data_IF_551024572101
#
_entry.id   IF_551024572101
#
_cell.length_a   1.000
_cell.length_b   1.000
_cell.length_c   1.000
_cell.angle_alpha   90.00
_cell.angle_beta   90.00
_cell.angle_gamma   90.00
#
_symmetry.space_group_name_H-M   'P 1'
#
loop_
_entity.id
_entity.type
_entity.pdbx_description
1 polymer ?
#
# COMPACT_ATOMS: atom_id res chain seq x y z
N UNK A 1 -10.09 -14.49 -0.87
CA UNK A 1 -10.22 -13.77 -2.61
C UNK A 1 -8.78 -13.58 -2.51
N UNK A 2 -7.98 -13.85 -3.55
CA UNK A 2 -6.61 -13.19 -3.86
C UNK A 2 -6.64 -12.44 -4.59
N UNK A 3 -6.24 -11.20 -4.76
CA UNK A 3 -6.14 -10.56 -5.59
C UNK A 3 -5.08 -9.92 -6.55
N UNK A 4 -3.73 -11.39 -6.80
CA UNK A 4 -3.21 -11.69 -7.47
C UNK A 4 -3.24 -13.05 -7.86
N UNK A 5 -3.11 -13.36 -8.96
CA UNK A 5 -3.77 -15.15 -9.33
C UNK A 5 -1.80 -15.74 -9.85
N UNK A 6 -1.13 -14.82 -10.13
CA UNK A 6 0.55 -15.48 -10.48
C UNK A 6 1.52 -14.18 -9.77
N UNK A 7 2.57 -14.67 -9.69
CA UNK A 7 3.84 -13.60 -9.91
C UNK A 7 3.38 -12.56 -10.73
N UNK A 8 3.98 -11.44 -11.05
CA UNK A 8 3.90 -10.31 -11.25
C UNK A 8 4.97 -9.55 -11.97
N UNK A 9 6.14 -9.12 -12.84
CA UNK A 9 6.93 -8.24 -12.70
C UNK A 9 6.91 -6.64 -12.69
N UNK A 10 7.18 -5.73 -12.39
CA UNK A 10 7.80 -4.28 -12.52
C UNK A 10 7.33 -3.88 -13.28
N UNK A 11 7.67 -4.47 -14.55
CA UNK A 11 7.14 -3.88 -16.16
C UNK A 11 5.69 -3.90 -15.97
N UNK A 12 5.11 -4.98 -15.71
CA UNK A 12 3.31 -5.26 -15.64
C UNK A 12 2.65 -4.21 -14.41
N UNK A 13 3.52 -3.32 -13.25
CA UNK A 13 2.90 -2.99 -12.47
C UNK A 13 2.91 -0.93 -13.31
N UNK A 14 1.62 -0.80 -12.13
CA UNK A 14 1.47 0.80 -12.83
C UNK A 14 2.65 2.08 -12.74
N UNK A 15 3.24 2.24 -13.40
CA UNK A 15 4.28 3.56 -13.35
C UNK A 15 4.10 4.14 -12.39
N UNK A 16 2.81 4.99 -12.40
CA UNK A 16 2.74 5.80 -11.00
C UNK A 16 2.33 5.64 -10.05
N UNK A 17 2.48 4.17 -9.77
CA UNK A 17 2.98 3.46 -8.15
C UNK A 17 3.86 2.77 -8.42
N UNK A 18 4.92 2.40 -9.33
CA UNK A 18 5.71 1.35 -9.35
C UNK A 18 7.16 1.54 -8.29
N UNK A 19 7.63 3.23 -8.07
CA UNK A 19 8.60 3.54 -7.45
C UNK A 19 7.87 3.58 -5.93
N UNK A 20 6.26 3.58 -5.89
CA UNK A 20 6.26 4.30 -4.09
C UNK A 20 6.35 2.51 -3.92
N UNK A 21 5.79 1.62 -4.34
CA UNK A 21 5.53 0.50 -4.19
C UNK A 21 7.06 -0.19 -3.39
N UNK A 22 7.97 -0.07 -4.25
CA UNK A 22 9.18 -0.22 -3.92
C UNK A 22 9.67 0.19 -3.02
N UNK A 23 9.40 1.42 -2.65
CA UNK A 23 9.86 1.84 -1.31
C UNK A 23 9.06 1.35 -0.15
N UNK A 24 7.89 1.00 -0.48
CA UNK A 24 7.26 0.42 0.83
C UNK A 24 8.20 -1.12 1.01
N UNK A 25 8.51 -1.69 0.05
CA UNK A 25 9.22 -3.07 0.84
C UNK A 25 10.86 -2.52 0.64
N UNK A 26 11.54 -1.56 0.41
CA UNK A 26 12.54 -1.13 1.06
C UNK A 26 12.72 -0.99 2.87
N UNK A 27 13.83 -0.58 3.55
CA UNK A 27 13.69 -0.11 5.02
C UNK A 27 12.55 1.12 5.29
N UNK A 28 12.60 1.64 4.18
CA UNK A 28 11.68 3.37 4.43
C UNK A 28 10.54 2.85 4.82
N UNK A 29 10.05 1.78 3.90
CA UNK A 29 8.57 1.53 4.16
C UNK A 29 8.25 1.68 5.57
N UNK A 30 8.44 1.45 6.43
CA UNK A 30 8.64 1.87 8.24
C UNK A 30 7.97 3.26 8.21
N UNK A 31 8.78 4.29 8.13
CA UNK A 31 8.79 5.36 7.73
C UNK A 31 8.03 6.14 7.00
N UNK A 32 7.64 5.17 5.74
CA UNK A 32 6.74 5.49 4.50
C UNK A 32 5.18 5.10 5.21
N UNK A 33 4.43 4.04 6.20
CA UNK A 33 3.70 3.56 5.94
C UNK A 33 3.65 3.92 7.87
N UNK A 34 4.39 3.29 8.94
CA UNK A 34 3.94 3.37 10.12
C UNK A 34 3.87 4.58 10.33
N UNK A 35 4.77 5.80 10.39
CA UNK A 35 4.71 6.87 10.51
C UNK A 35 3.84 7.93 9.85
N UNK A 36 3.92 7.83 8.50
CA UNK A 36 3.09 8.91 7.58
C UNK A 36 1.91 8.37 7.00
N UNK A 37 1.46 7.18 7.30
CA UNK A 37 0.10 6.78 7.12
C UNK A 37 -0.26 7.06 5.62
N UNK A 38 1.36 6.75 4.57
CA UNK A 38 1.28 6.93 3.34
C UNK A 38 0.13 6.30 2.48
N UNK A 39 -0.38 4.84 2.82
CA UNK A 39 -1.03 4.30 2.34
C UNK A 39 -2.36 4.03 2.16
N UNK A 40 -2.79 4.53 3.59
CA UNK A 40 -4.53 5.26 3.42
C UNK A 40 -4.45 6.93 2.58
N UNK A 41 -3.75 7.61 2.98
CA UNK A 41 -3.24 9.11 2.80
C UNK A 41 -3.40 9.36 0.87
N UNK A 42 -2.18 8.65 0.76
CA UNK A 42 -2.44 8.80 -0.79
C UNK A 42 -2.84 7.31 -1.41
N UNK A 43 -2.44 6.58 -1.62
CA UNK A 43 -2.40 5.43 -2.29
C UNK A 43 -4.22 4.77 -2.38
N UNK A 44 -4.63 4.50 -1.97
CA UNK A 44 -6.28 4.59 -1.48
C UNK A 44 -6.84 5.79 -2.20
N UNK A 45 -6.84 7.05 -1.68
CA UNK A 45 -7.37 8.34 -2.97
C UNK A 45 -7.40 7.72 -4.27
N UNK A 46 -5.74 7.89 -4.69
CA UNK A 46 -4.87 7.67 -5.80
C UNK A 46 -5.29 6.58 -6.53
N UNK A 47 -6.27 4.86 -6.45
CA UNK A 47 -6.51 4.23 -6.72
C UNK A 47 -7.90 4.05 -7.33
N UNK A 48 -8.47 5.30 -7.02
CA UNK A 48 -10.17 5.41 -6.98
C UNK A 48 -10.45 6.49 -8.32
N UNK A 49 -11.16 6.20 -8.79
CA UNK A 49 -11.56 6.95 -10.34
C UNK A 49 -11.98 8.46 -9.84
N UNK A 50 -13.14 7.97 -8.97
CA UNK A 50 -13.90 9.81 -8.58
C UNK A 50 -12.95 9.88 -7.11
N UNK A 51 -13.36 11.19 -6.84
CA UNK A 51 -13.20 11.72 -5.32
C UNK A 51 -13.69 11.40 -4.36
N UNK A 52 -13.12 10.62 -3.36
CA UNK A 52 -13.57 10.59 -2.07
C UNK A 52 -13.56 11.62 -1.23
N UNK A 53 -15.17 12.18 -0.65
CA UNK A 53 -15.21 12.69 0.20
C UNK A 53 -14.57 13.02 1.86
N UNK A 54 -14.33 13.78 2.43
CA UNK A 54 -13.82 13.92 3.74
C UNK A 54 -14.27 12.51 4.74
N UNK A 55 -15.80 13.03 4.65
CA UNK A 55 -16.39 11.66 5.47
C UNK A 55 -16.00 10.34 5.54
N UNK A 56 -15.99 10.22 3.87
CA UNK A 56 -15.40 8.69 3.49
C UNK A 56 -14.11 8.42 3.96
N UNK A 57 -13.39 8.88 3.67
CA UNK A 57 -11.67 9.84 3.95
C UNK A 57 -11.72 9.08 5.47
N UNK A 58 -12.15 9.94 6.35
CA UNK A 58 -12.32 9.52 7.88
C UNK A 58 -12.83 8.01 8.12
N UNK A 59 -13.43 7.08 7.75
CA UNK A 59 -14.09 5.80 8.26
C UNK A 59 -12.97 5.05 7.73
N UNK A 60 -12.26 5.28 6.45
CA UNK A 60 -10.79 4.70 5.83
C UNK A 60 -9.83 5.13 7.21
N UNK A 61 -10.11 6.42 7.49
CA UNK A 61 -8.77 6.43 8.00
C UNK A 61 -8.64 6.29 9.97
N UNK A 62 -9.92 5.40 9.89
CA UNK A 62 -10.37 5.82 11.51
C UNK A 62 -9.86 3.96 12.28
N UNK A 63 -9.16 3.43 11.54
CA UNK A 63 -8.22 2.11 11.77
C UNK A 63 -7.02 2.61 11.94
N UNK A 64 -6.83 3.26 11.49
CA UNK A 64 -4.89 3.56 11.03
C UNK A 64 -4.99 5.38 11.81
N UNK A 65 -5.63 6.07 12.89
CA UNK A 65 -5.29 7.45 13.03
C UNK A 65 -3.88 7.18 14.18
N UNK A 66 -4.18 6.15 15.15
CA UNK A 66 -3.14 5.61 16.21
C UNK A 66 -1.39 5.10 15.05
N UNK A 67 -0.79 5.79 15.00
CA UNK A 67 0.38 5.46 14.39
C UNK A 67 1.40 4.07 15.10
N UNK A 68 2.36 3.36 14.56
CA UNK A 68 2.72 2.31 15.08
C UNK A 68 1.49 1.17 14.41
N UNK A 69 1.56 -0.01 15.39
CA UNK A 69 1.76 -1.56 14.75
C UNK A 69 0.21 -1.75 14.24
N UNK A 70 -1.19 -0.61 14.55
CA UNK A 70 -2.07 -0.85 14.19
C UNK A 70 -2.44 -0.34 12.41
N UNK A 71 -0.96 0.00 11.67
CA UNK A 71 -0.48 0.57 10.39
C UNK A 71 0.63 -0.40 10.05
N UNK A 72 0.50 -2.06 11.02
CA UNK A 72 1.39 -2.60 10.13
C UNK A 72 0.86 -3.68 8.90
N UNK A 73 -0.55 -3.76 8.70
CA UNK A 73 -1.35 -4.72 8.20
C UNK A 73 -0.61 -3.74 6.14
N UNK A 74 -0.50 -2.25 6.91
CA UNK A 74 -0.58 -1.81 5.33
C UNK A 74 0.99 -1.36 4.68
N UNK A 75 1.30 -1.97 5.78
CA UNK A 75 2.91 -2.30 5.36
C UNK A 75 3.28 -3.64 5.19
N UNK A 76 2.81 -4.88 5.70
CA UNK A 76 3.11 -5.73 5.01
C UNK A 76 2.32 -6.27 3.88
N UNK A 77 0.68 -6.32 3.51
CA UNK A 77 0.33 -6.36 2.42
C UNK A 77 1.00 -5.64 1.25
N UNK A 78 1.80 -4.78 0.99
CA UNK A 78 2.09 -4.80 -0.79
C UNK A 78 3.75 -5.16 -0.49
N UNK A 79 4.36 -5.45 0.84
CA UNK A 79 5.34 -6.99 0.73
C UNK A 79 5.19 -7.81 0.54
N UNK A 80 3.67 -8.81 0.56
CA UNK A 80 3.25 -9.70 0.12
C UNK A 80 3.27 -9.99 -1.11
N UNK A 81 3.15 -8.85 -1.99
CA UNK A 81 2.74 -9.24 -3.68
C UNK A 81 4.39 -9.68 -3.93
N UNK A 82 3.60 -10.96 -5.21
CA UNK A 82 4.55 -11.63 -5.49
C UNK A 82 4.97 -10.86 -6.95
N UNK A 83 5.83 -9.94 -6.64
CA UNK A 83 6.64 -9.42 -7.68
C UNK A 83 8.36 -9.57 -7.88
N UNK A 84 8.42 -9.93 -9.23
CA UNK A 84 9.91 -10.16 -9.66
C UNK A 84 9.99 -11.80 -8.40
N UNK A 85 9.25 -12.61 -7.79
CA UNK A 85 9.97 -13.91 -7.78
C UNK A 85 9.81 -13.47 -5.84
N UNK A 86 9.48 -12.01 -5.59
CA UNK A 86 9.53 -11.77 -3.78
C UNK A 86 8.28 -11.72 -3.63
N UNK A 87 7.52 -11.84 -2.48
CA UNK A 87 8.29 -13.26 -1.74
C UNK A 87 8.26 -14.60 -3.04
N UNK A 88 8.75 -15.16 -2.50
CA UNK A 88 9.12 -16.70 -3.30
C UNK A 88 7.49 -17.55 -2.85
N UNK A 89 6.93 -18.02 -3.92
CA UNK A 89 5.50 -18.51 -4.19
C UNK A 89 5.71 -20.24 -3.70
#
# INVERSE_FOLDING_TARGET
MEAIVRPVTWEEWPEASRNLFQGFRSPAGEKIIIEKNVFVERVLPGSVLRKLTEEEMEVYRRPYIEGGESRRPTLTWPREIPIEGEPPT
#
